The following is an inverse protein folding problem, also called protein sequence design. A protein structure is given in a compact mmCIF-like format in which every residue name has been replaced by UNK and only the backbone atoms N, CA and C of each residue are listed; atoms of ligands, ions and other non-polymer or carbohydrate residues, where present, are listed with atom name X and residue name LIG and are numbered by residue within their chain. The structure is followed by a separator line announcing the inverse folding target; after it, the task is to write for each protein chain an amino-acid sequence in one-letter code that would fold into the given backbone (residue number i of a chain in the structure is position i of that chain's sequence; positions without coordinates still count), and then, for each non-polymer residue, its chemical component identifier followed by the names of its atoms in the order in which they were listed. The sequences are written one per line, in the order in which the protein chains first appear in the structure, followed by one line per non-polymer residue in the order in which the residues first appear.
data_IF_430589917323
#
_entry.id   IF_430589917323
#
_cell.length_a   1.000
_cell.length_b   1.000
_cell.length_c   1.000
_cell.angle_alpha   90.00
_cell.angle_beta   90.00
_cell.angle_gamma   90.00
#
_symmetry.space_group_name_H-M   'P 1'
#
loop_
_entity.id
_entity.type
_entity.pdbx_description
1 polymer ?
#
# COMPACT_ATOMS: atom_id res chain seq x y z
N UNK A 1 7.00 -21.89 -4.69
CA UNK A 1 7.71 -21.06 -3.41
C UNK A 1 6.36 -20.31 -2.19
N UNK A 2 6.52 -20.19 -1.40
CA UNK A 2 5.64 -19.36 -0.81
C UNK A 2 5.62 -18.01 -1.33
N UNK A 3 4.34 -17.72 -1.46
CA UNK A 3 4.54 -15.73 -2.03
C UNK A 3 4.97 -14.85 -0.55
N UNK A 4 5.81 -14.50 -0.62
CA UNK A 4 6.14 -13.25 0.38
C UNK A 4 5.46 -12.41 0.88
N UNK A 5 5.34 -11.84 1.99
CA UNK A 5 4.46 -11.16 2.44
C UNK A 5 5.26 -9.70 2.67
N UNK A 6 4.53 -8.37 2.05
CA UNK A 6 4.92 -6.74 2.32
C UNK A 6 3.83 -5.96 2.97
N UNK A 7 4.47 -5.61 3.95
CA UNK A 7 3.83 -4.58 4.83
C UNK A 7 3.98 -2.86 4.77
N UNK A 8 3.29 -2.16 3.76
CA UNK A 8 3.62 -0.95 4.05
C UNK A 8 2.75 0.08 5.29
N UNK A 9 3.63 0.70 6.05
CA UNK A 9 3.46 1.67 7.26
C UNK A 9 3.45 3.08 7.24
N UNK A 10 2.38 3.74 7.82
CA UNK A 10 2.63 5.12 8.11
C UNK A 10 1.41 5.13 9.06
N UNK A 11 1.29 6.45 9.83
CA UNK A 11 0.48 7.57 10.26
C UNK A 11 -1.03 7.05 10.33
N UNK A 12 -1.44 7.22 9.03
CA UNK A 12 -2.95 7.41 8.57
C UNK A 12 -3.82 6.38 7.88
N UNK A 13 -2.48 5.48 7.04
CA UNK A 13 -3.04 4.42 6.17
C UNK A 13 -4.14 5.60 5.31
N UNK A 14 -3.40 6.71 4.72
CA UNK A 14 -4.08 7.51 3.83
C UNK A 14 -3.44 7.76 2.06
N UNK A 15 -2.09 8.50 2.77
CA UNK A 15 -1.33 8.73 1.36
C UNK A 15 -0.19 7.92 0.96
N UNK A 16 0.78 8.08 1.59
CA UNK A 16 2.59 7.27 1.28
C UNK A 16 2.08 6.04 1.13
N UNK A 17 1.90 5.33 2.01
CA UNK A 17 1.12 3.86 2.08
C UNK A 17 0.40 3.32 1.27
N UNK A 18 -0.67 3.61 0.82
CA UNK A 18 -1.56 3.53 -0.10
C UNK A 18 -0.55 3.46 -1.62
N UNK A 19 -0.16 4.80 -1.68
CA UNK A 19 0.66 4.70 -2.81
C UNK A 19 1.71 3.31 -3.04
N UNK A 20 2.11 3.31 -1.97
CA UNK A 20 3.04 2.23 -2.05
C UNK A 20 2.52 0.96 -2.25
N UNK A 21 1.45 0.75 -1.84
CA UNK A 21 0.74 -0.59 -1.84
C UNK A 21 0.55 -1.08 -3.68
N UNK A 22 -0.32 -0.06 -4.06
CA UNK A 22 -0.72 0.01 -5.47
C UNK A 22 0.49 -0.13 -6.74
N UNK A 23 2.22 0.70 -5.79
CA UNK A 23 2.91 0.41 -6.68
C UNK A 23 3.52 -1.15 -6.73
N UNK A 24 3.71 -1.46 -5.20
CA UNK A 24 3.98 -3.42 -5.33
C UNK A 24 2.93 -3.98 -5.39
N UNK A 25 2.20 -3.87 -5.57
CA UNK A 25 0.71 -4.70 -6.45
C UNK A 25 1.05 -4.58 -7.94
N UNK A 26 1.56 -3.60 -8.67
CA UNK A 26 2.15 -3.31 -10.01
C UNK A 26 3.33 -4.36 -10.36
N UNK A 27 4.12 -3.59 -9.25
CA UNK A 27 5.92 -4.03 -10.11
C UNK A 27 6.51 -5.62 -9.27
N UNK A 28 5.38 -5.93 -7.84
CA UNK A 28 5.80 -7.19 -7.73
C UNK A 28 5.13 -8.66 -7.98
N UNK A 29 3.80 -8.09 -8.80
CA UNK A 29 2.95 -9.16 -9.07
C UNK A 29 2.81 -10.17 -8.27
N UNK A 30 2.21 -11.53 -8.56
CA UNK A 30 1.93 -12.24 -7.95
C UNK A 30 3.02 -13.19 -6.91
N UNK A 31 4.66 -12.75 -6.94
CA UNK A 31 5.19 -13.34 -6.49
C UNK A 31 5.16 -12.87 -4.60
N UNK A 32 3.97 -11.66 -4.96
CA UNK A 32 4.30 -11.05 -3.49
C UNK A 32 3.04 -10.92 -2.88
N UNK A 33 2.08 -10.67 -1.54
CA UNK A 33 1.11 -10.51 -0.77
C UNK A 33 1.72 -8.48 -0.24
N UNK A 34 0.96 -7.88 -1.12
CA UNK A 34 0.92 -6.42 -0.64
C UNK A 34 0.07 -5.81 -0.19
N UNK A 35 0.40 -5.66 1.43
CA UNK A 35 -0.67 -4.49 2.04
C UNK A 35 0.14 -3.45 2.48
N UNK A 36 -1.13 -2.10 2.99
CA UNK A 36 -0.59 -1.34 3.73
C UNK A 36 -1.49 -0.83 4.83
N UNK A 37 -1.54 -0.60 5.82
CA UNK A 37 -1.71 -0.09 7.36
C UNK A 37 -1.32 0.78 7.51
N UNK A 38 -1.68 1.52 9.34
CA UNK A 38 -0.98 2.81 9.80
C UNK A 38 -1.61 2.50 11.38
N UNK A 39 -0.72 3.24 12.29
CA UNK A 39 -1.69 3.76 13.46
C UNK A 39 -3.22 4.21 13.72
N UNK A 40 -3.63 4.76 12.79
CA UNK A 40 -5.28 5.06 12.74
C UNK A 40 -4.97 4.92 10.95
N UNK A 41 -6.67 4.69 10.69
CA UNK A 41 -7.06 4.51 9.21
C UNK A 41 -8.28 6.00 9.32
N UNK A 42 -7.20 6.75 8.38
CA UNK A 42 -8.08 8.00 7.78
C UNK A 42 -8.71 8.00 6.64
N UNK A 43 -8.45 6.93 5.80
CA UNK A 43 -9.45 6.80 4.68
C UNK A 43 -8.19 7.03 3.41
N UNK A 44 -8.45 6.52 2.61
CA UNK A 44 -7.48 6.93 0.93
C UNK A 44 -7.42 8.34 0.85
N UNK A 45 -6.25 9.37 0.73
CA UNK A 45 -6.24 10.32 0.37
C UNK A 45 -7.13 10.38 -1.59
N UNK A 46 -8.03 11.54 -1.45
CA UNK A 46 -8.20 11.84 -3.10
C UNK A 46 -7.12 11.99 -4.15
N UNK A 47 -5.92 12.76 -3.52
CA UNK A 47 -4.71 12.85 -4.39
C UNK A 47 -3.43 11.91 -4.45
N UNK A 48 -4.14 10.89 -3.23
CA UNK A 48 -2.99 9.91 -3.72
C UNK A 48 -3.86 9.11 -4.75
N UNK A 49 -5.05 8.63 -4.87
CA UNK A 49 -5.96 8.60 -6.13
C UNK A 49 -5.13 9.15 -7.41
N UNK A 50 -5.68 10.24 -7.41
CA UNK A 50 -4.99 11.11 -8.38
C UNK A 50 -4.00 10.50 -8.88
N UNK A 51 -2.95 10.47 -7.97
CA UNK A 51 -1.84 10.57 -8.66
C UNK A 51 -1.29 9.00 -9.11
N UNK A 52 -1.80 7.97 -8.77
CA UNK A 52 -1.74 6.71 -8.93
C UNK A 52 -2.37 6.05 -10.65
#
# INVERSE_FOLDING_TARGET
MENKTIYFICTGNSCRCQMAEGCGKKNLGDEWQVYSGGIKAHGVNPKAIEAM
#
